data_IF_219938269724
#
_entry.id   IF_219938269724
#
_cell.length_a   1.000
_cell.length_b   1.000
_cell.length_c   1.000
_cell.angle_alpha   90.00
_cell.angle_beta   90.00
_cell.angle_gamma   90.00
#
_symmetry.space_group_name_H-M   'P 1'
#
loop_
_entity.id
_entity.type
_entity.pdbx_description
1 polymer ?
#
# COMPACT_ATOMS: atom_id res chain seq x y z
N UNK A 1 -7.70 -5.91 4.48
CA UNK A 1 -6.89 -6.48 5.42
C UNK A 1 -5.59 -7.54 5.21
N UNK A 2 -6.06 -8.12 3.58
CA UNK A 2 -5.12 -8.76 2.96
C UNK A 2 -3.74 -7.07 3.06
N UNK A 3 -3.91 -6.69 2.19
CA UNK A 3 -2.69 -5.33 1.86
C UNK A 3 -1.90 -4.82 3.25
N UNK A 4 -3.19 -5.28 4.55
CA UNK A 4 -2.72 -4.54 5.57
C UNK A 4 -1.18 -5.58 6.11
N UNK A 5 -1.69 -6.87 5.82
CA UNK A 5 -0.53 -7.84 6.25
C UNK A 5 0.66 -7.98 5.70
N UNK A 6 0.74 -7.73 4.59
CA UNK A 6 1.89 -6.81 3.73
C UNK A 6 3.30 -5.98 4.87
N UNK A 7 2.57 -5.31 5.19
CA UNK A 7 3.44 -3.84 6.20
C UNK A 7 4.11 -4.75 7.41
N UNK A 8 3.43 -5.33 8.09
CA UNK A 8 4.05 -6.20 9.29
C UNK A 8 5.24 -7.33 8.50
N UNK A 9 4.95 -7.99 7.42
CA UNK A 9 5.84 -9.31 6.89
C UNK A 9 7.14 -8.47 6.45
N UNK A 10 6.82 -6.92 6.02
CA UNK A 10 7.82 -6.35 5.50
C UNK A 10 8.68 -5.75 6.32
N UNK A 11 7.70 -5.60 7.86
CA UNK A 11 9.13 -4.52 8.60
C UNK A 11 9.93 -6.37 9.38
N UNK A 12 9.27 -7.26 9.30
CA UNK A 12 10.13 -8.45 9.81
C UNK A 12 10.96 -8.72 8.68
N UNK A 13 10.99 -8.55 7.57
CA UNK A 13 11.92 -8.85 6.17
C UNK A 13 13.13 -7.80 6.43
N UNK A 14 12.63 -6.29 6.98
CA UNK A 14 13.95 -5.09 6.69
C UNK A 14 14.62 -5.55 8.54
N UNK A 15 14.11 -6.09 9.53
CA UNK A 15 13.98 -6.85 10.69
C UNK A 15 15.36 -7.67 10.86
N UNK A 16 15.33 -8.31 9.70
CA UNK A 16 16.31 -9.46 9.30
C UNK A 16 17.62 -8.86 8.97
N UNK A 17 17.89 -7.76 8.91
CA UNK A 17 19.43 -6.97 9.08
C UNK A 17 19.82 -6.78 9.73
N UNK A 18 19.04 -6.58 10.85
CA UNK A 18 19.60 -6.97 12.48
C UNK A 18 19.67 -8.03 12.94
N UNK A 19 18.82 -8.54 12.50
CA UNK A 19 18.66 -9.96 13.44
C UNK A 19 18.80 -11.18 12.27
N UNK A 20 19.80 -11.77 11.64
CA UNK A 20 19.75 -12.87 10.61
C UNK A 20 19.06 -13.99 10.35
N UNK A 21 18.75 -14.35 12.11
CA UNK A 21 17.94 -15.17 12.57
C UNK A 21 16.73 -15.33 11.91
N UNK A 22 16.23 -14.02 11.75
CA UNK A 22 14.64 -13.88 11.10
C UNK A 22 15.00 -14.00 9.36
N UNK A 23 16.12 -13.94 8.92
CA UNK A 23 16.13 -14.17 7.21
C UNK A 23 15.66 -15.31 6.69
N UNK A 24 14.74 -15.47 5.61
CA UNK A 24 14.30 -15.66 4.84
C UNK A 24 15.52 -16.48 3.58
N UNK A 25 15.20 -18.03 3.25
CA UNK A 25 16.39 -18.68 2.39
C UNK A 25 16.34 -17.52 0.77
N UNK A 26 16.99 -18.16 -0.42
CA UNK A 26 16.97 -17.50 -1.51
C UNK A 26 15.03 -17.99 -2.50
N UNK A 27 14.71 -18.95 -1.58
CA UNK A 27 13.38 -19.28 -2.17
C UNK A 27 12.18 -18.56 -1.28
N UNK A 28 12.71 -17.56 -0.36
CA UNK A 28 11.55 -16.88 0.90
C UNK A 28 10.97 -18.12 1.44
N UNK A 29 11.61 -19.07 1.79
CA UNK A 29 11.01 -19.61 2.47
C UNK A 29 12.10 -19.94 4.43
N UNK A 30 11.71 -20.53 5.25
CA UNK A 30 12.19 -20.84 6.13
C UNK A 30 11.85 -21.82 7.32
N UNK A 31 12.42 -22.27 8.10
CA UNK A 31 12.02 -23.11 9.51
C UNK A 31 11.01 -23.12 9.73
N UNK A 32 10.31 -24.04 10.12
CA UNK A 32 9.16 -23.86 10.79
C UNK A 32 9.18 -22.36 12.40
N UNK A 33 10.00 -22.93 12.78
CA UNK A 33 10.66 -22.15 14.43
C UNK A 33 10.45 -20.55 13.75
N UNK A 34 11.18 -20.18 12.70
CA UNK A 34 12.17 -19.32 12.02
C UNK A 34 10.31 -18.15 11.73
N UNK A 35 9.79 -19.06 10.35
CA UNK A 35 8.50 -18.53 10.40
C UNK A 35 7.48 -18.42 11.68
N UNK A 36 7.49 -19.20 12.35
CA UNK A 36 6.51 -18.30 14.20
C UNK A 36 7.16 -17.46 14.39
N UNK A 37 8.65 -17.40 14.56
CA UNK A 37 8.80 -16.39 15.22
C UNK A 37 8.99 -14.77 14.59
N UNK A 38 8.95 -15.18 13.12
CA UNK A 38 8.35 -13.99 12.16
C UNK A 38 6.93 -13.58 12.47
N UNK A 39 6.16 -14.47 12.57
CA UNK A 39 4.93 -14.45 12.89
C UNK A 39 4.48 -13.63 14.60
N UNK A 40 5.03 -13.58 14.84
CA UNK A 40 4.87 -13.58 16.46
C UNK A 40 5.56 -11.66 16.29
N UNK A 41 6.39 -11.25 15.76
CA UNK A 41 6.94 -9.84 15.70
C UNK A 41 5.93 -8.95 14.62
N UNK A 42 5.24 -10.47 13.49
CA UNK A 42 4.48 -9.51 13.18
C UNK A 42 3.16 -9.02 13.61
N UNK A 43 2.66 -10.12 14.67
CA UNK A 43 1.95 -10.04 15.95
C UNK A 43 1.83 -8.73 16.64
N UNK A 44 3.13 -8.49 17.18
CA UNK A 44 3.54 -7.62 18.69
C UNK A 44 3.52 -6.11 17.25
N UNK A 45 4.05 -5.78 16.08
CA UNK A 45 3.65 -4.68 15.62
C UNK A 45 1.99 -4.32 15.42
N UNK A 46 1.32 -5.26 15.43
CA UNK A 46 -0.16 -5.57 14.93
C UNK A 46 -0.74 -4.76 16.37
N UNK A 47 -0.55 -5.00 17.32
CA UNK A 47 -0.70 -4.96 19.01
C UNK A 47 -0.46 -3.60 18.93
N UNK A 48 1.01 -3.17 18.62
CA UNK A 48 1.42 -1.60 18.89
C UNK A 48 0.77 -0.92 18.02
N UNK A 49 0.27 -0.81 16.96
CA UNK A 49 -0.90 -0.04 16.23
C UNK A 49 -1.91 0.13 16.28
N UNK A 50 -2.13 -0.95 16.89
CA UNK A 50 -3.87 -1.52 17.33
C UNK A 50 -4.13 -0.29 18.43
N UNK A 51 -2.77 -0.60 19.25
CA UNK A 51 -2.87 0.46 20.35
C UNK A 51 -2.70 2.15 20.02
N UNK A 52 -1.70 2.66 19.32
CA UNK A 52 -1.95 3.76 18.68
C UNK A 52 -3.34 4.10 18.15
N UNK A 53 -3.69 3.36 17.57
CA UNK A 53 -5.37 3.31 16.54
C UNK A 53 -6.28 3.75 17.31
N UNK A 54 -6.23 3.03 18.57
CA UNK A 54 -7.24 2.87 19.57
C UNK A 54 -7.24 4.80 20.18
N UNK A 55 -6.14 5.44 20.34
CA UNK A 55 -6.12 6.08 20.94
C UNK A 55 -6.76 7.62 20.27
N UNK A 56 -6.84 7.47 18.92
CA UNK A 56 -7.61 7.79 18.16
C UNK A 56 -6.94 8.97 16.63
N UNK A 57 -7.73 9.07 15.80
CA UNK A 57 -6.70 9.38 14.69
C UNK A 57 -6.12 10.32 14.88
N UNK A 58 -6.42 11.27 15.78
CA UNK A 58 -5.49 12.74 15.98
C UNK A 58 -3.97 12.08 16.09
N UNK A 59 -3.92 11.46 17.03
CA UNK A 59 -2.83 10.37 17.39
C UNK A 59 -1.89 9.75 16.34
N UNK A 60 -2.67 8.90 15.82
CA UNK A 60 -2.12 8.25 14.12
C UNK A 60 -1.77 9.46 13.32
N UNK A 61 -2.46 10.62 13.09
CA UNK A 61 -1.99 11.68 12.35
C UNK A 61 -0.77 11.98 12.59
N UNK A 62 -0.73 12.53 13.85
CA UNK A 62 0.71 13.38 14.87
C UNK A 62 1.80 12.46 14.60
N UNK A 63 0.94 10.84 14.30
CA UNK A 63 2.61 10.22 14.56
C UNK A 63 3.63 9.45 12.77
N UNK A 64 2.07 9.94 12.08
CA UNK A 64 2.36 9.79 10.52
C UNK A 64 3.31 10.83 10.17
N UNK A 65 2.82 12.40 10.53
CA UNK A 65 4.23 13.15 10.43
C UNK A 65 5.16 13.02 11.23
N UNK A 66 5.62 12.62 11.68
CA UNK A 66 7.01 11.87 12.39
C UNK A 66 7.49 11.06 11.56
N UNK A 67 6.52 10.17 11.25
CA UNK A 67 6.94 9.27 10.31
C UNK A 67 8.19 9.45 9.24
N UNK A 68 7.40 10.52 8.71
CA UNK A 68 7.48 11.12 7.09
C UNK A 68 8.99 11.87 7.02
N UNK A 69 9.03 12.73 8.57
CA UNK A 69 10.75 12.72 8.68
C UNK A 69 11.30 12.25 9.31
N UNK A 70 11.00 11.13 9.85
CA UNK A 70 11.75 9.75 10.14
C UNK A 70 12.53 8.83 8.87
N UNK A 71 11.54 8.87 7.77
CA UNK A 71 11.64 8.18 6.64
C UNK A 71 12.47 9.15 5.21
N UNK A 72 12.14 10.01 5.22
CA UNK A 72 12.18 11.09 4.08
C UNK A 72 14.00 11.19 4.78
N UNK A 73 14.26 11.90 6.23
CA UNK A 73 15.59 12.80 5.96
C UNK A 73 16.40 11.31 5.81
N UNK A 74 16.92 9.80 6.17
CA UNK A 74 17.93 8.83 5.48
C UNK A 74 17.81 9.08 4.43
N UNK A 75 17.16 9.02 3.13
CA UNK A 75 16.48 8.83 2.25
C UNK A 75 17.36 9.93 1.53
N UNK A 76 17.47 11.28 2.27
CA UNK A 76 17.77 12.40 1.67
C UNK A 76 18.91 12.81 2.26
N UNK A 77 20.00 11.73 3.23
CA UNK A 77 21.03 11.78 3.11
C UNK A 77 21.97 11.02 1.82
N UNK A 78 21.22 10.05 2.31
CA UNK A 78 21.41 8.79 1.01
C UNK A 78 21.16 9.63 -0.42
N UNK A 79 20.24 10.54 -0.82
CA UNK A 79 20.59 10.71 -2.01
C UNK A 79 22.02 12.28 -2.52
N UNK A 80 21.97 13.12 -1.16
CA UNK A 80 22.99 13.80 -0.85
C UNK A 80 24.73 13.44 -0.83
N UNK A 81 24.82 12.31 -0.17
CA UNK A 81 26.11 11.51 -0.30
C UNK A 81 26.13 10.39 -1.95
N UNK A 82 25.04 9.76 -2.60
CA UNK A 82 24.78 10.17 -3.87
C UNK A 82 25.34 10.67 -4.85
N UNK A 83 24.83 11.69 -4.63
CA UNK A 83 25.43 13.03 -5.74
C UNK A 83 26.29 13.71 -5.45
N UNK A 84 26.97 13.77 -4.44
CA UNK A 84 28.73 14.13 -3.91
C UNK A 84 29.85 13.00 -4.52
N UNK A 85 29.13 11.90 -5.07
CA UNK A 85 30.02 10.23 -4.70
C UNK A 85 30.59 10.63 -6.60
N UNK A 86 31.96 10.93 -6.70
CA UNK A 86 32.30 10.60 -8.00
C UNK A 86 31.78 9.53 -9.12
N UNK A 87 31.20 10.07 -9.96
CA UNK A 87 30.74 9.13 -10.90
C UNK A 87 28.82 8.50 -11.17
N UNK A 88 28.61 8.56 -9.64
CA UNK A 88 27.30 7.72 -9.55
C UNK A 88 26.44 8.39 -10.59
N UNK A 89 26.46 9.84 -11.09
CA UNK A 89 25.04 10.32 -11.65
C UNK A 89 25.38 9.49 -12.80
N UNK A 90 26.84 9.69 -13.51
CA UNK A 90 27.43 9.16 -14.91
C UNK A 90 26.50 7.98 -15.22
N UNK A 91 27.00 6.53 -14.06
CA UNK A 91 26.58 5.77 -13.97
C UNK A 91 25.45 5.10 -14.03
N UNK A 92 24.39 6.40 -13.43
CA UNK A 92 22.89 5.71 -13.35
C UNK A 92 22.32 6.33 -14.88
N UNK A 93 23.03 7.26 -15.76
CA UNK A 93 22.41 7.54 -17.10
C UNK A 93 23.18 6.30 -17.78
N UNK A 94 24.29 5.66 -17.46
CA UNK A 94 24.64 4.49 -18.55
C UNK A 94 23.86 3.07 -18.43
N UNK A 95 23.74 3.16 -16.86
CA UNK A 95 23.28 1.75 -16.51
C UNK A 95 21.28 2.02 -17.10
N UNK A 96 21.04 2.82 -17.38
CA UNK A 96 19.51 3.15 -18.36
C UNK A 96 19.45 2.87 -19.48
N UNK A 97 20.66 3.70 -19.87
CA UNK A 97 20.40 2.94 -21.65
C UNK A 97 20.91 1.95 -21.87
N UNK A 98 21.65 0.94 -21.03
CA UNK A 98 22.01 -0.35 -21.34
C UNK A 98 20.72 -0.85 -20.61
N UNK A 99 19.96 -0.99 -19.95
CA UNK A 99 18.70 -1.42 -19.60
C UNK A 99 17.81 -1.16 -20.13
N UNK A 100 17.65 0.15 -21.42
CA UNK A 100 16.94 0.11 -22.70
C UNK A 100 17.44 -0.57 -23.63
N UNK A 101 18.59 -0.49 -24.07
CA UNK A 101 19.27 -1.46 -25.47
C UNK A 101 19.39 -2.92 -25.11
N UNK A 102 19.07 -3.46 -23.93
CA UNK A 102 18.78 -4.98 -23.73
C UNK A 102 17.88 -5.50 -23.62
N UNK A 103 16.55 -5.42 -23.66
CA UNK A 103 15.24 -5.78 -23.26
C UNK A 103 14.27 -4.83 -24.49
N UNK A 104 13.67 -5.56 -24.90
CA UNK A 104 12.55 -5.25 -26.00
C UNK A 104 11.80 -3.85 -25.51
N UNK A 105 11.15 -2.78 -25.74
CA UNK A 105 11.11 -1.69 -24.87
C UNK A 105 9.39 -1.83 -24.17
N UNK A 106 8.62 -2.76 -24.98
CA UNK A 106 7.26 -3.07 -24.67
C UNK A 106 7.33 -4.23 -23.33
N UNK A 107 8.53 -4.72 -22.90
CA UNK A 107 7.85 -6.21 -22.02
C UNK A 107 8.45 -5.14 -20.78
N UNK A 108 9.94 -4.68 -20.81
CA UNK A 108 10.40 -3.82 -19.87
C UNK A 108 9.67 -2.58 -19.25
N UNK A 109 8.96 -2.17 -20.05
CA UNK A 109 7.85 -1.01 -19.44
C UNK A 109 6.52 -1.46 -19.21
N UNK A 110 6.05 -2.75 -19.16
CA UNK A 110 4.70 -2.95 -18.71
C UNK A 110 4.98 -3.57 -17.46
N UNK A 111 6.50 -4.32 -17.59
CA UNK A 111 6.66 -5.02 -16.18
C UNK A 111 7.06 -3.99 -14.60
N UNK A 112 8.15 -2.57 -15.73
CA UNK A 112 8.41 -1.68 -14.70
C UNK A 112 6.96 -0.43 -14.39
N UNK A 113 6.29 -0.56 -15.50
CA UNK A 113 4.84 -0.18 -14.87
C UNK A 113 3.95 -0.83 -13.74
N UNK A 114 3.93 -2.13 -13.79
CA UNK A 114 2.80 -2.60 -12.72
C UNK A 114 4.06 -2.07 -11.81
N UNK A 115 5.50 -2.15 -11.31
CA UNK A 115 6.03 -1.77 -10.18
C UNK A 115 5.10 -0.52 -9.72
N UNK A 116 5.74 0.25 -10.41
CA UNK A 116 5.05 1.70 -10.15
C UNK A 116 3.98 1.51 -9.99
N UNK A 117 3.25 1.04 -10.51
CA UNK A 117 1.68 1.59 -10.08
C UNK A 117 1.09 1.07 -8.56
N UNK A 118 2.08 -0.42 -8.20
CA UNK A 118 1.59 -0.80 -7.09
C UNK A 118 2.04 0.11 -5.95
N UNK A 119 3.39 0.93 -6.11
CA UNK A 119 3.70 1.81 -5.14
C UNK A 119 3.17 3.08 -5.14
N UNK A 120 2.28 3.56 -6.39
CA UNK A 120 0.95 4.59 -6.38
C UNK A 120 -0.34 4.04 -5.81
N UNK A 121 -0.36 3.11 -5.59
CA UNK A 121 -1.40 2.69 -5.39
C UNK A 121 -1.75 3.11 -3.99
N UNK A 122 -3.69 3.24 -3.11
CA UNK A 122 -3.95 3.26 -2.02
C UNK A 122 -3.98 4.75 -1.52
N UNK A 123 -4.19 5.19 -2.37
CA UNK A 123 -4.47 7.29 -2.78
C UNK A 123 -5.50 7.83 -2.19
N UNK A 124 -6.83 6.27 -2.71
CA UNK A 124 -7.83 6.57 -2.39
C UNK A 124 -8.75 6.01 -0.67
N UNK A 125 -7.81 5.63 -0.12
CA UNK A 125 -8.07 4.95 1.41
C UNK A 125 -7.53 6.41 2.29
N UNK A 126 -7.56 7.07 1.68
CA UNK A 126 -7.32 8.50 2.75
C UNK A 126 -9.25 9.01 2.77
N UNK A 127 -9.88 8.61 1.44
CA UNK A 127 -11.22 9.42 1.73
C UNK A 127 -12.44 8.73 2.66
N UNK A 128 -11.82 7.57 3.01
CA UNK A 128 -12.58 6.99 4.49
C UNK A 128 -13.09 7.34 5.50
N UNK A 129 -12.12 8.43 5.99
CA UNK A 129 -11.98 9.52 7.09
C UNK A 129 -12.45 10.55 7.15
N UNK A 130 -12.55 11.02 5.65
CA UNK A 130 -13.25 12.29 5.36
C UNK A 130 -13.91 13.13 6.59
N UNK A 131 -14.53 12.26 7.41
CA UNK A 131 -15.85 12.88 8.43
C UNK A 131 -15.02 13.18 9.90
N UNK A 132 -13.36 12.78 9.56
CA UNK A 132 -12.60 13.27 10.88
C UNK A 132 -11.76 14.47 10.58
N UNK A 133 -11.84 14.47 8.89
CA UNK A 133 -10.96 15.88 8.52
C UNK A 133 -11.58 17.19 8.56
N UNK A 134 -11.02 18.44 9.13
CA UNK A 134 -11.12 19.86 8.99
C UNK A 134 -11.61 20.04 7.73
N UNK A 135 -12.63 20.70 7.16
CA UNK A 135 -13.12 21.35 5.58
C UNK A 135 -12.04 20.40 4.43
N UNK A 136 -12.85 18.88 4.02
CA UNK A 136 -11.89 17.64 3.41
C UNK A 136 -12.31 18.76 1.78
N UNK A 137 -13.09 19.25 1.60
CA UNK A 137 -13.35 20.14 0.35
C UNK A 137 -12.34 20.61 -0.24
N UNK A 138 -11.40 21.53 0.68
CA UNK A 138 -10.27 22.22 0.23
C UNK A 138 -8.79 21.70 0.64
N UNK A 139 -9.09 20.73 1.95
CA UNK A 139 -7.70 19.89 2.23
C UNK A 139 -7.19 19.32 1.31
N UNK A 140 -7.76 17.90 1.09
CA UNK A 140 -8.00 17.13 0.26
C UNK A 140 -6.70 17.27 -1.56
N UNK A 141 -7.86 18.46 -1.82
CA UNK A 141 -6.81 18.71 -3.20
C UNK A 141 -5.94 19.86 -2.74
N UNK A 142 -5.27 20.13 -1.52
CA UNK A 142 -4.15 20.78 -1.03
C UNK A 142 -2.84 20.35 -0.98
N UNK A 143 -3.43 18.95 -0.24
CA UNK A 143 -2.65 18.11 0.28
C UNK A 143 -2.33 17.15 -0.76
N UNK A 144 -3.03 16.95 -1.52
CA UNK A 144 -2.65 15.99 -3.12
C UNK A 144 -1.70 16.66 -3.91
N UNK A 145 -2.29 17.98 -3.76
CA UNK A 145 -0.95 18.92 -4.70
C UNK A 145 0.26 19.18 -4.44
N UNK A 146 0.53 18.86 -3.03
CA UNK A 146 1.85 18.51 -2.44
C UNK A 146 2.25 17.64 -1.71
N UNK A 147 1.78 16.35 -1.57
CA UNK A 147 2.00 15.22 -1.67
C UNK A 147 2.70 14.30 -2.63
N UNK A 148 1.43 14.75 -3.91
CA UNK A 148 1.89 14.06 -4.94
C UNK A 148 3.23 13.98 -6.15
N UNK A 149 3.89 15.37 -6.30
CA UNK A 149 5.47 16.07 -6.68
C UNK A 149 5.97 15.52 -5.64
N UNK A 150 6.07 15.06 -4.37
CA UNK A 150 6.85 15.10 -3.16
C UNK A 150 7.33 13.68 -3.29
N UNK A 151 6.14 12.36 -3.44
CA UNK A 151 6.22 11.32 -3.58
C UNK A 151 6.78 10.81 -5.22
N UNK A 152 6.64 11.43 -6.14
CA UNK A 152 7.78 11.41 -7.39
C UNK A 152 9.09 11.56 -7.41
N UNK A 153 9.22 12.33 -6.49
CA UNK A 153 10.82 12.72 -5.99
C UNK A 153 11.08 11.89 -5.26
N UNK A 154 10.12 11.44 -3.92
CA UNK A 154 11.16 10.18 -3.26
C UNK A 154 10.98 9.17 -3.79
N UNK A 155 10.56 8.52 -5.02
CA UNK A 155 10.57 6.98 -5.51
C UNK A 155 11.95 7.44 -6.84
N UNK A 156 11.97 8.31 -7.26
CA UNK A 156 12.49 8.50 -8.35
C UNK A 156 14.01 8.85 -7.91
N UNK A 157 14.21 9.75 -7.39
CA UNK A 157 15.81 10.18 -7.05
C UNK A 157 16.38 9.31 -5.97
N UNK A 158 16.23 8.60 -5.07
CA UNK A 158 16.83 7.12 -4.39
C UNK A 158 16.91 6.36 -5.36
N UNK A 159 15.96 6.16 -6.50
CA UNK A 159 16.41 5.29 -7.95
C UNK A 159 17.22 5.28 -8.81
N UNK A 160 17.04 6.29 -9.04
CA UNK A 160 18.22 7.04 -10.06
C UNK A 160 19.66 6.77 -9.01
N UNK A 161 19.92 7.27 -7.95
CA UNK A 161 21.17 7.36 -7.37
C UNK A 161 21.58 5.87 -7.11
N UNK A 162 20.57 4.93 -6.84
CA UNK A 162 21.09 3.79 -6.08
C UNK A 162 21.18 2.76 -7.82
N UNK A 163 20.92 2.99 -8.92
CA UNK A 163 21.39 2.67 -9.89
C UNK A 163 23.00 3.18 -10.50
N UNK A 164 23.06 4.29 -10.03
CA UNK A 164 24.61 4.58 -9.97
C UNK A 164 25.42 3.63 -9.09
N UNK A 165 24.89 3.22 -8.11
CA UNK A 165 25.72 2.81 -7.45
C UNK A 165 25.94 1.00 -7.94
N UNK A 166 24.49 0.33 -7.81
CA UNK A 166 24.69 -0.88 -8.23
C UNK A 166 23.91 -1.20 -9.07
N UNK A 167 23.55 -2.31 -10.40
CA UNK A 167 22.38 -2.45 -11.01
C UNK A 167 22.38 -4.73 -10.85
N UNK A 168 23.24 -4.81 -10.02
CA UNK A 168 23.02 -6.49 -9.86
C UNK A 168 21.64 -6.46 -8.83
N UNK A 169 20.57 -7.66 -9.17
CA UNK A 169 19.29 -8.58 -9.34
C UNK A 169 19.39 -9.23 -7.57
N UNK A 170 21.04 -9.45 -7.10
CA UNK A 170 21.20 -10.12 -5.82
C UNK A 170 20.42 -9.18 -4.68
N UNK A 171 20.95 -7.90 -5.06
CA UNK A 171 20.69 -6.48 -4.03
C UNK A 171 19.06 -5.76 -4.06
N UNK A 172 18.80 -5.84 -5.58
CA UNK A 172 17.48 -4.99 -5.88
C UNK A 172 16.24 -6.27 -5.33
N UNK A 173 16.62 -6.65 -4.39
CA UNK A 173 15.43 -7.45 -3.58
C UNK A 173 14.90 -6.90 -2.00
N UNK A 174 13.79 -7.35 -1.86
CA UNK A 174 13.11 -7.29 -0.41
C UNK A 174 13.63 -7.65 1.30
N UNK A 175 14.35 -8.24 0.89
CA UNK A 175 15.64 -8.55 2.29
C UNK A 175 17.07 -8.02 2.09
N UNK A 176 17.72 -7.63 1.11
CA UNK A 176 18.73 -6.97 0.95
C UNK A 176 18.08 -5.25 0.62
N UNK A 177 17.85 -4.96 -0.16
CA UNK A 177 17.38 -3.58 -0.88
C UNK A 177 17.99 -2.53 -0.47
N UNK A 178 17.21 -1.22 -0.14
CA UNK A 178 18.18 -0.07 0.27
C UNK A 178 19.10 -0.46 1.39
N UNK A 179 19.19 -0.89 2.46
CA UNK A 179 20.27 -1.21 3.52
C UNK A 179 21.04 -1.49 2.71
N UNK A 180 21.75 -2.38 1.48
CA UNK A 180 22.54 -3.42 1.12
C UNK A 180 23.29 -1.60 0.39
N UNK A 181 22.50 -1.41 -0.13
CA UNK A 181 22.27 0.23 -1.71
C UNK A 181 23.25 0.96 -1.01
N UNK A 182 22.85 1.32 0.47
CA UNK A 182 23.35 2.55 0.92
C UNK A 182 24.56 1.86 2.24
N UNK A 183 25.19 0.66 2.44
CA UNK A 183 26.23 0.29 3.01
C UNK A 183 27.02 0.58 1.59
N UNK A 184 27.01 0.48 0.45
CA UNK A 184 27.83 0.31 -0.90
C UNK A 184 28.58 1.45 -0.93
N UNK A 185 27.63 2.85 -0.55
CA UNK A 185 28.09 4.15 -1.04
C UNK A 185 28.20 4.67 0.39
N UNK A 186 27.64 4.83 1.50
CA UNK A 186 28.07 5.46 2.50
C UNK A 186 28.88 4.82 3.62
N UNK A 187 28.53 3.50 3.65
CA UNK A 187 29.29 2.62 4.74
C UNK A 187 28.40 1.82 5.22
N UNK A 188 28.52 1.32 6.63
CA UNK A 188 27.51 0.89 7.26
C UNK A 188 26.05 1.45 8.14
N UNK A 189 27.19 2.56 8.57
CA UNK A 189 25.93 3.50 9.65
C UNK A 189 24.91 4.22 8.28
N UNK A 190 25.24 4.19 6.86
CA UNK A 190 24.20 4.64 6.33
C UNK A 190 23.10 3.90 5.71
N UNK A 191 23.68 2.37 5.80
CA UNK A 191 22.75 0.82 5.64
C UNK A 191 21.71 0.77 6.60
N UNK A 192 22.18 1.00 7.83
CA UNK A 192 21.50 0.89 9.23
C UNK A 192 20.91 1.80 9.50
N UNK A 193 20.74 3.37 9.22
CA UNK A 193 19.99 4.05 8.74
C UNK A 193 18.91 4.08 7.85
N UNK A 194 18.84 3.15 6.91
CA UNK A 194 17.99 3.67 5.90
C UNK A 194 17.27 1.80 6.11
N UNK A 195 17.35 0.95 7.31
CA UNK A 195 17.10 0.14 7.83
C UNK A 195 15.80 0.28 8.71
N UNK A 196 16.58 1.25 9.31
CA UNK A 196 15.73 1.99 10.78
C UNK A 196 14.40 2.75 9.76
N UNK A 197 15.00 3.16 8.72
CA UNK A 197 13.51 3.72 8.00
C UNK A 197 12.94 2.98 7.36
N UNK A 198 13.50 2.12 6.84
CA UNK A 198 12.49 1.26 6.36
C UNK A 198 11.51 0.48 7.14
N UNK A 199 12.12 0.41 8.58
CA UNK A 199 11.24 -0.41 9.82
C UNK A 199 9.91 0.80 10.41
N UNK A 200 10.67 1.98 10.05
CA UNK A 200 9.45 2.91 10.76
C UNK A 200 8.39 2.87 9.40
N UNK A 201 8.89 3.18 8.21
CA UNK A 201 8.25 3.26 6.90
C UNK A 201 6.92 2.24 7.29
N UNK A 202 7.22 0.54 7.61
CA UNK A 202 6.66 -0.08 7.24
C UNK A 202 5.50 -0.39 8.21
N UNK A 203 5.82 0.08 9.88
CA UNK A 203 4.94 0.39 10.86
C UNK A 203 4.02 1.55 10.33
N UNK A 204 4.43 2.61 9.99
CA UNK A 204 3.73 3.62 9.58
C UNK A 204 2.59 3.70 8.81
N UNK A 205 3.13 2.93 7.36
CA UNK A 205 2.06 2.61 6.53
C UNK A 205 0.99 1.43 6.99
N UNK A 206 1.20 0.32 7.87
CA UNK A 206 0.36 -0.51 8.25
C UNK A 206 -0.69 0.39 9.61
N UNK A 207 0.12 1.60 10.61
CA UNK A 207 -0.46 2.54 11.31
C UNK A 207 -1.86 3.17 11.27
N UNK A 208 -0.89 3.90 9.87
CA UNK A 208 -2.34 4.75 8.52
C UNK A 208 -2.99 4.18 8.10
N UNK A 209 -2.84 3.06 7.37
CA UNK A 209 -3.92 1.95 6.84
C UNK A 209 -4.95 1.63 7.82
N UNK A 210 -4.54 1.05 9.28
CA UNK A 210 -5.50 0.17 10.31
C UNK A 210 -6.55 1.53 10.84
N UNK A 211 -6.22 3.16 10.33
CA UNK A 211 -7.02 3.70 10.29
C UNK A 211 -8.21 3.86 9.43
N UNK A 212 -8.28 3.17 8.19
CA UNK A 212 -9.33 3.39 7.02
C UNK A 212 -9.79 1.76 7.37
N UNK A 213 -9.34 0.91 7.58
CA UNK A 213 -9.68 -0.32 7.52
C UNK A 213 -11.08 -0.73 8.97
N UNK A 214 -10.32 0.04 9.70
CA UNK A 214 -11.62 0.12 11.01
C UNK A 214 -12.91 1.22 10.57
N UNK A 215 -12.37 2.31 10.31
CA UNK A 215 -13.74 3.40 9.81
C UNK A 215 -15.04 2.60 8.73
N UNK A 216 -14.39 2.39 7.71
CA UNK A 216 -14.98 1.16 6.29
C UNK A 216 -16.28 -0.11 6.63
N UNK A 217 -16.07 -0.87 7.55
CA UNK A 217 -16.77 -2.08 8.36
C UNK A 217 -17.69 -0.77 9.31
N UNK A 218 -17.33 0.00 9.92
CA UNK A 218 -18.38 0.80 10.76
C UNK A 218 -19.36 1.39 10.00
N UNK A 219 -18.98 1.89 8.99
CA UNK A 219 -19.97 2.94 8.17
C UNK A 219 -20.99 1.84 7.56
N UNK A 220 -20.20 0.58 6.92
CA UNK A 220 -21.31 -0.51 6.87
C UNK A 220 -21.99 -1.28 7.62
N UNK A 221 -21.48 -0.93 8.60
CA UNK A 221 -22.73 -1.85 9.54
C UNK A 221 -23.67 -0.67 10.10
N UNK A 222 -23.61 0.39 9.91
CA UNK A 222 -24.30 1.96 9.62
C UNK A 222 -25.48 1.44 9.16
N UNK A 223 -25.08 1.25 7.67
CA UNK A 223 -26.01 1.21 6.65
C UNK A 223 -26.57 -0.15 6.67
N UNK A 224 -26.09 -1.07 8.11
CA UNK A 224 -27.10 -2.26 7.42
C UNK A 224 -26.32 -3.63 6.58
N UNK A 225 -25.27 -3.26 5.98
CA UNK A 225 -25.20 -4.11 5.26
C UNK A 225 -23.77 -4.90 5.85
N UNK A 226 -23.11 -4.47 7.37
CA UNK A 226 -22.61 -5.78 8.03
C UNK A 226 -23.61 -6.08 9.10
N UNK A 227 -22.91 -6.94 10.02
CA UNK A 227 -23.14 -7.08 11.38
C UNK A 227 -23.59 -5.63 12.27
N UNK A 228 -24.63 -5.51 13.38
CA UNK A 228 -24.53 -4.17 14.36
C UNK A 228 -23.44 -3.90 14.89
N UNK A 229 -22.60 -5.26 15.54
CA UNK A 229 -21.69 -5.47 16.17
C UNK A 229 -20.35 -4.41 15.87
N UNK A 230 -20.30 -4.45 14.72
CA UNK A 230 -19.41 -3.76 13.90
C UNK A 230 -19.62 -1.89 14.39
N UNK A 231 -20.74 -1.66 14.56
CA UNK A 231 -21.14 -0.26 15.04
C UNK A 231 -21.26 0.35 16.14
N UNK A 232 -20.25 -1.04 17.30
CA UNK A 232 -19.47 -0.37 18.48
C UNK A 232 -18.34 0.31 18.48
N UNK A 233 -18.12 1.55 19.30
CA UNK A 233 -17.45 2.56 19.46
C UNK A 233 -16.97 2.47 20.78
N UNK A 234 -16.02 2.80 20.97
CA UNK A 234 -15.21 3.47 22.29
C UNK A 234 -15.30 4.41 22.95
N UNK A 235 -16.04 4.10 24.17
CA UNK A 235 -16.52 5.22 24.97
C UNK A 235 -15.45 6.47 25.04
N UNK A 236 -14.45 6.39 25.27
CA UNK A 236 -13.25 7.34 25.36
C UNK A 236 -13.12 7.91 24.12
N UNK A 237 -12.97 6.88 23.18
CA UNK A 237 -11.93 7.75 21.97
C UNK A 237 -13.07 7.55 20.62
N UNK A 238 -14.13 7.37 20.89
CA UNK A 238 -15.02 7.37 19.38
C UNK A 238 -14.28 6.15 18.15
N UNK A 239 -13.62 5.12 18.74
CA UNK A 239 -12.93 4.66 17.77
C UNK A 239 -13.94 3.20 18.00
N UNK A 240 -14.09 2.88 16.53
CA UNK A 240 -15.07 1.61 16.46
C UNK A 240 -13.67 0.11 16.64
N UNK A 241 -14.06 -0.52 17.94
CA UNK A 241 -13.00 -1.28 18.36
C UNK A 241 -13.10 -2.52 17.70
N UNK A 242 -14.90 -2.96 17.47
CA UNK A 242 -14.54 -4.47 17.33
C UNK A 242 -14.37 -4.73 15.85
N UNK A 243 -14.81 -3.14 14.60
CA UNK A 243 -13.62 -3.88 13.45
C UNK A 243 -12.61 -3.25 13.72
N UNK A 244 -11.42 -2.62 14.28
CA UNK A 244 -10.31 -2.86 15.05
C UNK A 244 -9.82 -3.77 15.02
N UNK A 245 -10.87 -4.71 16.27
CA UNK A 245 -10.10 -5.84 16.55
C UNK A 245 -10.20 -6.87 15.60
N UNK A 246 -11.54 -7.07 14.73
CA UNK A 246 -11.64 -8.40 13.83
C UNK A 246 -10.61 -8.10 12.82
N UNK A 247 -10.41 -6.54 12.37
CA UNK A 247 -9.62 -6.30 11.14
C UNK A 247 -8.27 -6.65 11.40
N UNK A 248 -7.28 -6.62 12.87
CA UNK A 248 -6.50 -6.98 13.06
C UNK A 248 -6.14 -8.22 12.92
N UNK A 249 -7.22 -8.66 13.60
CA UNK A 249 -6.66 -10.37 13.88
C UNK A 249 -7.10 -11.21 12.37
N UNK A 250 -7.85 -10.33 11.15
CA UNK A 250 -7.61 -11.24 10.12
C UNK A 250 -6.89 -10.49 9.43
N UNK A 251 -5.50 -9.37 10.41
CA UNK A 251 -4.55 -9.16 9.30
C UNK A 251 -3.52 -10.41 10.00
N UNK A 252 -3.47 -10.63 11.48
CA UNK A 252 -2.31 -11.90 11.96
C UNK A 252 -2.79 -12.82 11.06
N UNK A 253 -3.90 -13.20 11.14
CA UNK A 253 -4.18 -14.58 9.94
C UNK A 253 -3.09 -14.32 8.51
N UNK A 254 -3.21 -13.30 7.45
CA UNK A 254 -2.41 -13.31 6.80
C UNK A 254 -1.31 -12.92 6.68
N UNK A 255 -0.81 -12.31 7.51
CA UNK A 255 0.97 -12.52 7.91
C UNK A 255 1.60 -13.61 7.96
N UNK A 256 0.74 -14.80 7.98
CA UNK A 256 1.52 -16.32 7.63
C UNK A 256 1.65 -16.62 6.20
N UNK A 257 1.09 -15.56 5.48
CA UNK A 257 1.67 -15.67 3.92
C UNK A 257 2.93 -14.71 3.71
N UNK A 258 3.92 -15.58 2.52
CA UNK A 258 4.89 -14.08 2.13
C UNK A 258 4.62 -13.23 1.67
N UNK A 259 5.20 -12.84 1.28
CA UNK A 259 5.01 -10.86 0.82
C UNK A 259 4.60 -11.18 -0.61
N UNK A 260 5.64 -11.83 -1.39
CA UNK A 260 4.89 -11.90 -2.67
C UNK A 260 3.38 -12.45 -3.21
N UNK A 261 3.53 -13.17 -2.22
CA UNK A 261 1.84 -14.03 -2.13
C UNK A 261 0.60 -12.93 -1.86
N UNK A 262 0.97 -12.18 -0.69
CA UNK A 262 0.25 -10.97 -0.08
C UNK A 262 -0.15 -9.84 -1.44
N UNK A 263 1.01 -9.33 -1.79
CA UNK A 263 0.95 -8.76 -3.39
C UNK A 263 0.25 -8.90 -4.39
N UNK A 264 0.34 -10.57 -4.54
CA UNK A 264 -0.66 -10.45 -5.86
C UNK A 264 -2.14 -10.96 -5.29
N UNK A 265 -2.82 -11.60 -4.40
CA UNK A 265 -3.46 -11.30 -3.90
C UNK A 265 -4.12 -9.84 -3.39
N UNK A 266 -3.48 -8.59 -3.18
CA UNK A 266 -3.91 -7.56 -2.92
C UNK A 266 -4.18 -6.81 -4.41
N UNK A 267 -3.43 -7.25 -5.03
CA UNK A 267 -3.04 -6.18 -6.86
C UNK A 267 -4.65 -6.68 -7.28
N UNK A 268 -5.13 -7.81 -7.36
CA UNK A 268 -6.47 -8.28 -7.55
C UNK A 268 -7.44 -7.99 -7.12
N UNK A 269 -7.50 -7.94 -6.01
CA UNK A 269 -8.73 -7.44 -4.87
C UNK A 269 -8.62 -5.72 -4.97
N UNK A 270 -7.48 -4.78 -5.02
CA UNK A 270 -7.76 -3.49 -5.50
C UNK A 270 -8.11 -3.32 -6.83
N UNK A 271 -7.56 -4.05 -7.56
CA UNK A 271 -7.91 -4.03 -9.07
C UNK A 271 -9.66 -3.91 -9.20
N UNK A 272 -10.06 -4.47 -8.48
CA UNK A 272 -11.53 -5.29 -8.91
C UNK A 272 -12.57 -3.61 -7.52
N UNK A 273 -11.91 -3.27 -6.85
CA UNK A 273 -12.32 -2.25 -6.08
C UNK A 273 -12.24 -0.90 -6.93
N UNK A 274 -11.18 -0.69 -7.39
CA UNK A 274 -11.05 0.43 -8.32
C UNK A 274 -12.04 0.82 -9.55
N UNK A 275 -12.02 -0.67 -9.81
CA UNK A 275 -12.84 -0.77 -11.20
C UNK A 275 -14.35 -0.71 -10.68
N UNK A 276 -14.40 -0.45 -9.82
CA UNK A 276 -15.92 -0.38 -8.88
C UNK A 276 -16.04 1.06 -8.71
N UNK A 277 -15.06 1.63 -7.98
CA UNK A 277 -15.04 3.44 -7.75
C UNK A 277 -15.48 3.85 -9.37
N UNK A 278 -14.30 3.58 -10.43
CA UNK A 278 -14.63 4.42 -11.02
C UNK A 278 -15.89 4.34 -12.02
N UNK A 279 -16.39 2.65 -12.11
CA UNK A 279 -17.51 2.71 -12.77
C UNK A 279 -19.04 3.47 -11.88
N UNK A 280 -18.69 3.34 -11.47
CA UNK A 280 -19.65 3.97 -9.78
C UNK A 280 -19.85 5.40 -10.27
N UNK A 281 -18.68 6.52 -10.25
CA UNK A 281 -18.49 7.41 -11.04
C UNK A 281 -19.14 7.85 -11.96
N UNK A 282 -19.18 6.96 -13.22
CA UNK A 282 -19.75 7.16 -14.70
C UNK A 282 -21.44 6.82 -14.16
N UNK A 283 -22.09 5.90 -13.76
CA UNK A 283 -22.95 5.58 -13.39
C UNK A 283 -24.01 6.29 -12.76
N UNK A 284 -23.02 7.07 -11.21
CA UNK A 284 -23.54 8.49 -10.85
C UNK A 284 -23.84 9.96 -11.69
N UNK A 285 -22.70 9.86 -12.44
CA UNK A 285 -22.70 11.21 -13.11
C UNK A 285 -23.99 10.68 -14.12
N UNK A 286 -24.28 9.99 -14.73
CA UNK A 286 -25.23 9.59 -15.54
C UNK A 286 -26.76 9.55 -14.79
N UNK A 287 -26.64 8.90 -13.95
CA UNK A 287 -28.60 8.48 -12.97
C UNK A 287 -28.84 10.02 -12.40
N UNK A 288 -27.76 10.81 -11.29
CA UNK A 288 -27.74 11.58 -10.77
C UNK A 288 -26.58 12.82 -10.63
N UNK A 289 -27.55 13.95 -11.95
CA UNK A 289 -26.99 14.68 -12.33
C UNK A 289 -27.02 16.31 -11.69
N UNK A 290 -27.39 16.34 -10.90
CA UNK A 290 -28.22 17.35 -9.83
C UNK A 290 -27.85 17.40 -8.35
N UNK A 291 -27.17 16.34 -7.93
CA UNK A 291 -26.47 15.92 -6.44
C UNK A 291 -25.53 17.08 -6.91
N UNK A 292 -25.22 17.40 -4.92
CA UNK A 292 -24.32 18.48 -4.74
C UNK A 292 -22.93 18.03 -5.04
N UNK A 293 -22.24 18.50 -5.93
CA UNK A 293 -21.02 18.29 -6.12
C UNK A 293 -19.55 18.93 -5.16
N UNK A 294 -19.12 18.46 -4.24
CA UNK A 294 -17.89 19.45 -3.74
C UNK A 294 -16.84 19.51 -4.71
N UNK A 295 -16.44 18.57 -5.57
CA UNK A 295 -15.66 18.91 -6.52
C UNK A 295 -16.14 18.31 -7.59
N UNK A 296 -15.77 18.97 -8.81
CA UNK A 296 -16.47 18.45 -9.84
C UNK A 296 -14.97 18.30 -11.13
N UNK A 297 -14.94 17.16 -11.63
CA UNK A 297 -13.47 16.95 -12.86
C UNK A 297 -13.99 18.44 -14.24
N UNK A 298 -13.24 18.85 -13.82
CA UNK A 298 -13.31 20.21 -15.06
C UNK A 298 -13.01 19.46 -16.39
N UNK A 299 -14.53 20.10 -17.32
CA UNK A 299 -14.39 19.23 -18.50
C UNK A 299 -15.59 18.90 -18.91
N UNK A 300 -15.70 18.58 -20.45
CA UNK A 300 -17.00 17.53 -20.79
C UNK A 300 -16.61 16.15 -20.81
N UNK A 301 -17.47 15.42 -21.49
CA UNK A 301 -17.18 13.62 -21.81
C UNK A 301 -15.96 13.33 -21.90
N UNK A 302 -15.44 13.84 -22.91
CA UNK A 302 -14.05 13.33 -23.39
C UNK A 302 -13.12 13.27 -21.92
N UNK A 303 -12.95 14.19 -21.53
CA UNK A 303 -11.51 14.21 -20.14
C UNK A 303 -12.24 13.91 -18.99
N UNK A 304 -13.43 13.37 -18.44
CA UNK A 304 -13.79 12.04 -17.72
C UNK A 304 -13.85 10.45 -18.32
N UNK A 305 -14.21 10.48 -19.52
CA UNK A 305 -13.56 9.03 -20.45
C UNK A 305 -12.25 8.62 -19.67
N UNK A 306 -11.23 9.67 -20.29
CA UNK A 306 -9.85 9.94 -20.05
C UNK A 306 -9.59 9.72 -18.53
N UNK A 307 -9.97 10.07 -17.85
CA UNK A 307 -9.76 10.24 -16.11
C UNK A 307 -10.21 8.58 -15.41
N UNK A 308 -11.16 7.94 -16.36
CA UNK A 308 -11.80 6.88 -16.47
C UNK A 308 -10.70 5.84 -16.54
N UNK A 309 -10.69 5.83 -18.09
CA UNK A 309 -10.10 4.81 -19.01
C UNK A 309 -8.81 4.26 -18.55
N UNK A 310 -7.91 5.88 -18.33
CA UNK A 310 -6.41 5.59 -18.14
C UNK A 310 -6.22 4.56 -16.66
N UNK A 311 -6.99 4.60 -15.49
CA UNK A 311 -6.70 3.86 -14.53
C UNK A 311 -7.06 2.57 -14.36
N UNK A 312 -8.13 2.19 -15.54
CA UNK A 312 -8.86 1.18 -15.57
C UNK A 312 -7.58 0.22 -16.50
N UNK A 313 -7.55 0.85 -17.28
CA UNK A 313 -6.41 0.49 -18.29
C UNK A 313 -5.11 -0.39 -18.03
N UNK A 314 -4.69 0.99 -16.93
CA UNK A 314 -3.14 0.51 -16.11
C UNK A 314 -3.89 -0.50 -15.00
N UNK A 315 -4.69 -0.33 -14.57
CA UNK A 315 -5.17 -1.72 -13.63
C UNK A 315 -5.29 -3.11 -14.42
N UNK A 316 -5.96 -3.02 -15.61
CA UNK A 316 -6.22 -4.17 -16.11
C UNK A 316 -4.19 -4.44 -16.94
N UNK A 317 -3.60 -3.89 -17.30
CA UNK A 317 -2.00 -4.12 -17.13
C UNK A 317 -1.55 -4.87 -15.95
N UNK A 318 -1.71 -4.41 -14.63
CA UNK A 318 -1.14 -4.77 -13.89
C UNK A 318 -1.76 -5.98 -13.33
N UNK A 319 -2.96 -6.12 -13.75
CA UNK A 319 -3.46 -7.92 -13.24
C UNK A 319 -2.70 -8.67 -14.32
N UNK A 320 -2.87 -8.23 -15.73
CA UNK A 320 -2.11 -8.98 -16.54
C UNK A 320 -0.41 -9.93 -16.28
N UNK A 321 0.28 -8.38 -15.82
CA UNK A 321 1.51 -8.88 -15.17
C UNK A 321 1.53 -9.65 -14.09
N UNK A 322 0.77 -9.39 -13.14
CA UNK A 322 0.41 -10.47 -11.86
C UNK A 322 0.13 -11.71 -12.35
N UNK A 323 -0.95 -11.51 -13.09
CA UNK A 323 -1.25 -13.36 -13.64
C UNK A 323 0.01 -14.09 -14.56
N UNK A 324 0.78 -13.24 -15.41
CA UNK A 324 2.00 -13.95 -15.88
C UNK A 324 3.01 -14.34 -15.02
N UNK A 325 3.31 -13.58 -14.12
CA UNK A 325 4.38 -13.59 -13.11
C UNK A 325 4.08 -14.59 -11.89
N UNK A 326 2.74 -15.31 -11.67
CA UNK A 326 2.27 -16.15 -10.78
C UNK A 326 2.59 -17.60 -11.15
N UNK A 327 3.90 -18.03 -10.93
CA UNK A 327 4.66 -19.01 -11.11
C UNK A 327 3.43 -20.03 -10.17
N UNK A 328 2.89 -19.80 -9.22
CA UNK A 328 2.01 -20.69 -8.34
C UNK A 328 0.29 -20.28 -8.93
N UNK A 329 -0.02 -21.83 -9.27
CA UNK A 329 -1.48 -21.25 -9.75
C UNK A 329 -2.39 -20.90 -8.85
N UNK A 330 -2.40 -21.50 -7.63
CA UNK A 330 -3.33 -21.75 -6.60
C UNK A 330 -4.19 -20.06 -6.34
N UNK A 331 -3.26 -19.06 -6.42
CA UNK A 331 -3.75 -17.44 -5.81
C UNK A 331 -4.82 -17.38 -7.47
N UNK A 332 -4.37 -17.40 -8.52
CA UNK A 332 -5.82 -17.81 -9.25
C UNK A 332 -7.31 -17.81 -8.86
N UNK A 333 -7.26 -18.95 -7.90
CA UNK A 333 -8.62 -19.44 -8.21
C UNK A 333 -9.34 -18.90 -6.38
N UNK A 334 -7.68 -18.47 -5.19
CA UNK A 334 -8.59 -17.52 -4.16
C UNK A 334 -9.24 -16.43 -4.68
N UNK A 335 -8.68 -15.36 -5.84
CA UNK A 335 -9.63 -14.52 -5.59
C UNK A 335 -10.94 -14.49 -6.27
N UNK A 336 -10.94 -14.88 -7.41
CA UNK A 336 -12.34 -15.09 -7.59
C UNK A 336 -13.11 -15.70 -6.63
N UNK A 337 -12.86 -16.72 -6.01
CA UNK A 337 -13.74 -17.34 -4.93
C UNK A 337 -14.08 -16.47 -3.72
N UNK A 338 -12.91 -15.17 -3.39
CA UNK A 338 -13.01 -13.61 -2.81
C UNK A 338 -14.30 -13.40 -3.30
N UNK A 339 -13.62 -12.73 -4.40
CA UNK A 339 -15.11 -11.79 -5.36
C UNK A 339 -16.47 -12.43 -5.29
N UNK A 340 -16.22 -13.66 -5.56
CA UNK A 340 -17.50 -14.29 -5.70
C UNK A 340 -18.28 -14.29 -3.99
N UNK A 341 -17.66 -14.46 -3.26
CA UNK A 341 -18.21 -14.10 -1.83
C UNK A 341 -18.99 -13.14 -1.34
N UNK A 342 -17.83 -12.14 -1.84
CA UNK A 342 -18.52 -10.64 -1.75
C UNK A 342 -19.61 -10.38 -2.29
N UNK A 343 -20.03 -10.73 -3.64
CA UNK A 343 -20.79 -10.73 -4.73
C UNK A 343 -22.39 -11.39 -3.73
N UNK A 344 -21.91 -12.73 -3.80
CA UNK A 344 -22.69 -13.33 -2.40
C UNK A 344 -23.60 -12.65 -1.57
N UNK A 345 -22.55 -12.44 -0.76
CA UNK A 345 -22.92 -11.62 0.83
C UNK A 345 -23.60 -10.50 -0.01
N UNK A 346 -23.38 -9.52 -0.57
CA UNK A 346 -24.10 -8.45 -1.19
C UNK A 346 -25.15 -8.55 -1.16
N UNK A 347 -25.42 -9.78 -2.59
CA UNK A 347 -27.02 -9.73 -2.76
C UNK A 347 -28.02 -10.39 -1.62
N UNK A 348 -27.21 -11.00 -0.84
CA UNK A 348 -27.58 -11.78 0.44
C UNK A 348 -28.42 -10.56 1.45
N UNK A 349 -26.95 -9.57 1.46
CA UNK A 349 -27.61 -8.00 2.55
C UNK A 349 -28.86 -7.50 1.74
N UNK A 350 -28.30 -6.76 0.82
CA UNK A 350 -29.07 -6.39 -0.42
C UNK A 350 -30.93 -6.73 -0.11
N UNK A 351 -31.26 -8.07 -0.49
CA UNK A 351 -32.20 -8.14 -0.15
C UNK A 351 -33.29 -7.71 1.37
N UNK A 352 -32.26 -8.24 2.34
CA UNK A 352 -32.59 -7.78 3.87
C UNK A 352 -32.51 -5.97 4.19
N UNK A 353 -31.93 -5.23 3.75
CA UNK A 353 -31.76 -3.91 3.70
C UNK A 353 -32.70 -3.16 3.53
N UNK A 354 -32.93 -3.38 1.72
CA UNK A 354 -34.15 -2.99 0.85
C UNK A 354 -36.00 -3.22 1.67
N UNK A 355 -35.46 -4.63 2.60
CA UNK A 355 -36.86 -4.76 3.15
C UNK A 355 -37.21 -3.83 4.74
N UNK A 356 -36.14 -3.40 5.22
CA UNK A 356 -36.10 -2.22 6.30
C UNK A 356 -36.44 -0.66 6.03
N UNK A 357 -35.93 -0.34 4.61
CA UNK A 357 -36.30 1.19 3.96
C UNK A 357 -37.90 1.09 3.22
N UNK A 358 -38.81 0.31 3.73
CA UNK A 358 -40.08 -0.20 2.79
C UNK A 358 -40.94 -0.13 4.47
#
# INVERSE_FOLDING_TARGET
TVDMAIYPVLFVNYLAYFFPQLALDENGTASIPVLISRWLVAIVIICLSLFFNYLGARTVGRSALLNTFLVLLPFLIFILIGMFTSGTFANSISAIKAGLAQRPVSGAIASGLAVVLWNYCAWDNVSTFAGEVNDPQHTYPRALGLALPLVILAYSLPVLIGLGITTSPSVWNESAGWPVIAEIIGGKWLGILLALAALVSAWGLFNSQLLYVSRLPYAMAQDGWLPSIFTRTSQKTDVPIVALLVSSGITALFCALSFGKLVIIDILLYGAELSLQFIALLVLRIKHPNFPRPFRIPGNWPLLLFVVISPLAVTAIVIIASIKEAEDNNQLFIVPILMASALLVYFWRRSKVKSKEK
#
